data_IF_220524302602
#
_entry.id   IF_220524302602
#
_cell.length_a   1.000
_cell.length_b   1.000
_cell.length_c   1.000
_cell.angle_alpha   90.00
_cell.angle_beta   90.00
_cell.angle_gamma   90.00
#
_symmetry.space_group_name_H-M   'P 1'
#
loop_
_entity.id
_entity.type
_entity.pdbx_description
1 polymer ?
#
# COMPACT_ATOMS: atom_id res chain seq x y z
N UNK A 1 22.33 -2.68 18.91
CA UNK A 1 23.11 -3.02 17.74
C UNK A 1 21.54 -2.98 16.70
N UNK A 2 22.15 -1.59 15.44
CA UNK A 2 20.72 -1.76 14.92
C UNK A 2 20.38 -2.69 13.67
N UNK A 3 19.45 -3.06 13.25
CA UNK A 3 19.32 -4.03 12.58
C UNK A 3 19.56 -3.42 11.02
N UNK A 4 20.44 -4.40 10.48
CA UNK A 4 20.85 -4.52 9.05
C UNK A 4 19.05 -4.17 7.97
N UNK A 5 18.30 -4.18 8.24
CA UNK A 5 17.15 -3.64 7.64
C UNK A 5 16.13 -2.27 7.81
N UNK A 6 16.65 -1.81 9.45
CA UNK A 6 16.07 -0.45 9.68
C UNK A 6 15.46 0.37 8.47
N UNK A 7 17.13 0.89 7.89
CA UNK A 7 16.06 1.58 6.19
C UNK A 7 14.78 1.33 5.54
N UNK A 8 14.85 -0.04 4.99
CA UNK A 8 14.09 -0.38 4.45
C UNK A 8 12.45 -0.87 5.63
N UNK A 9 12.62 -1.19 6.65
CA UNK A 9 11.41 -0.83 7.25
C UNK A 9 11.08 0.40 7.45
N UNK A 10 12.00 1.92 7.51
CA UNK A 10 11.54 2.83 7.70
C UNK A 10 10.50 3.46 6.56
N UNK A 11 11.11 2.80 5.42
CA UNK A 11 10.78 3.40 4.03
C UNK A 11 9.51 2.52 3.70
N UNK A 12 9.08 1.72 3.95
CA UNK A 12 8.40 0.38 3.93
C UNK A 12 7.37 0.64 4.84
N UNK A 13 7.13 1.48 6.25
CA UNK A 13 6.56 1.83 7.20
C UNK A 13 5.75 3.23 6.62
N UNK A 14 6.66 4.18 6.24
CA UNK A 14 6.32 5.27 5.53
C UNK A 14 5.45 4.96 3.77
N UNK A 15 5.58 4.12 3.06
CA UNK A 15 4.86 3.69 1.67
C UNK A 15 3.58 2.76 2.22
N UNK A 16 3.66 2.06 3.18
CA UNK A 16 2.57 1.52 3.50
C UNK A 16 1.55 2.75 4.33
N UNK A 17 1.92 3.47 5.02
CA UNK A 17 1.31 4.90 6.01
C UNK A 17 0.79 5.33 4.45
N UNK A 18 0.75 5.84 3.37
CA UNK A 18 0.59 6.73 2.81
C UNK A 18 -0.33 5.81 1.30
N UNK A 19 -0.14 4.53 1.44
CA UNK A 19 -0.83 3.71 0.51
C UNK A 19 -2.13 3.77 1.59
N UNK A 20 -2.30 3.40 2.77
CA UNK A 20 -3.34 3.13 3.98
C UNK A 20 -4.20 4.14 3.89
N UNK A 21 -3.63 5.10 3.72
CA UNK A 21 -4.27 6.97 3.45
C UNK A 21 -4.92 7.32 1.80
N UNK A 22 -4.62 6.57 1.07
CA UNK A 22 -5.20 6.76 -0.19
C UNK A 22 -6.46 5.28 -0.11
N UNK A 23 -6.14 4.52 0.48
CA UNK A 23 -7.15 3.45 0.68
C UNK A 23 -8.68 3.89 1.52
N UNK A 24 -8.28 4.44 2.29
CA UNK A 24 -8.98 5.14 3.36
C UNK A 24 -9.80 6.76 2.52
N UNK A 25 -9.34 7.22 1.83
CA UNK A 25 -9.88 7.74 0.83
C UNK A 25 -11.03 7.34 -0.10
N UNK A 26 -10.72 6.00 -0.82
CA UNK A 26 -11.56 5.58 -1.45
C UNK A 26 -12.87 5.01 -1.18
N UNK A 27 -12.58 4.27 0.55
CA UNK A 27 -13.50 3.97 1.09
C UNK A 27 -14.80 5.52 1.69
N UNK A 28 -14.05 6.36 2.02
CA UNK A 28 -14.63 7.53 2.76
C UNK A 28 -15.73 8.13 1.40
N UNK A 29 -15.17 7.90 -0.09
CA UNK A 29 -15.60 8.59 -1.52
C UNK A 29 -16.88 7.51 -1.39
N UNK A 30 -16.84 6.51 -1.37
CA UNK A 30 -17.76 5.48 -1.48
C UNK A 30 -19.31 5.88 -0.77
N UNK A 31 -18.93 6.01 0.77
CA UNK A 31 -19.67 6.21 1.88
C UNK A 31 -20.39 8.01 2.06
N UNK A 32 -19.75 8.73 1.14
CA UNK A 32 -20.34 10.11 0.54
C UNK A 32 -21.27 9.51 -0.46
N UNK A 33 -20.84 8.95 -1.47
CA UNK A 33 -21.90 8.59 -2.36
C UNK A 33 -21.07 8.81 -3.75
N UNK A 34 -20.13 9.56 -3.55
CA UNK A 34 -19.20 10.55 -4.77
C UNK A 34 -18.77 9.46 -5.37
N UNK A 35 -18.89 8.14 -5.18
CA UNK A 35 -18.04 6.67 -5.62
C UNK A 35 -19.49 5.58 -5.90
N UNK A 36 -20.21 5.10 -6.99
CA UNK A 36 -20.84 4.33 -7.32
C UNK A 36 -20.57 2.86 -6.69
N UNK A 37 -21.80 2.51 -5.96
CA UNK A 37 -21.35 1.02 -5.20
C UNK A 37 -21.75 0.01 -5.95
N UNK A 38 -21.62 0.28 -7.13
CA UNK A 38 -21.82 -1.32 -7.72
C UNK A 38 -20.97 -1.86 -8.63
N UNK A 39 -19.55 -1.25 -8.51
CA UNK A 39 -18.64 -1.37 -9.46
C UNK A 39 -17.03 -2.21 -8.47
N UNK A 40 -16.92 -3.38 -9.41
CA UNK A 40 -15.59 -3.89 -8.66
C UNK A 40 -14.34 -2.85 -9.42
N UNK A 41 -14.92 -1.68 -9.79
CA UNK A 41 -14.31 -0.11 -9.77
C UNK A 41 -13.18 0.18 -8.46
N UNK A 42 -14.04 -0.03 -7.14
CA UNK A 42 -13.61 0.23 -5.74
C UNK A 42 -11.99 -0.09 -5.30
N UNK A 43 -12.21 -1.27 -5.82
CA UNK A 43 -11.38 -2.19 -4.99
C UNK A 43 -10.14 -2.16 -6.44
N UNK A 44 -10.56 -2.04 -7.58
CA UNK A 44 -9.71 -1.85 -8.80
C UNK A 44 -9.22 -0.41 -8.51
N UNK A 45 -9.40 0.38 -8.07
CA UNK A 45 -8.66 1.53 -8.17
C UNK A 45 -7.94 1.70 -6.54
N UNK A 46 -8.19 0.78 -5.81
CA UNK A 46 -7.57 0.99 -4.22
C UNK A 46 -6.21 0.46 -4.39
N UNK A 47 -6.50 -0.71 -5.52
CA UNK A 47 -5.35 -1.70 -5.79
C UNK A 47 -3.96 -0.75 -6.14
N UNK A 48 -4.58 -0.50 -7.72
CA UNK A 48 -3.70 0.38 -8.65
C UNK A 48 -2.84 1.11 -7.47
N UNK A 49 -3.90 2.69 -6.88
CA UNK A 49 -3.13 3.25 -6.15
C UNK A 49 -2.83 3.02 -5.33
N UNK A 50 -2.23 1.71 -4.62
CA UNK A 50 -1.87 1.63 -3.24
C UNK A 50 -0.38 0.63 -3.90
N UNK A 51 -0.42 0.21 -5.20
CA UNK A 51 0.36 -0.35 -5.67
C UNK A 51 1.67 0.59 -5.89
N UNK A 52 0.74 1.27 -6.81
CA UNK A 52 1.63 2.74 -7.90
C UNK A 52 2.68 3.38 -6.42
N UNK A 53 1.96 3.91 -5.47
CA UNK A 53 2.47 4.65 -4.02
C UNK A 53 3.51 3.49 -3.53
N UNK A 54 3.31 2.85 -2.99
CA UNK A 54 4.44 1.73 -2.58
C UNK A 54 5.57 1.58 -3.42
N UNK A 55 5.13 0.75 -5.27
CA UNK A 55 6.27 0.28 -5.53
C UNK A 55 7.30 2.03 -5.90
N UNK A 56 6.76 2.66 -6.17
CA UNK A 56 7.13 4.06 -6.44
C UNK A 56 7.93 4.61 -5.40
N UNK A 57 7.55 4.50 -3.87
CA UNK A 57 8.03 4.68 -2.82
C UNK A 57 9.70 3.72 -2.68
N UNK A 58 9.36 2.57 -2.69
CA UNK A 58 10.29 1.19 -2.71
C UNK A 58 11.57 1.87 -3.60
N UNK A 59 11.25 1.71 -4.91
CA UNK A 59 12.06 2.02 -5.82
C UNK A 59 12.91 3.53 -6.11
N UNK A 60 12.26 4.33 -5.31
CA UNK A 60 12.97 5.70 -4.75
C UNK A 60 14.39 5.10 -4.06
N UNK A 61 14.36 4.78 -3.16
CA UNK A 61 15.26 4.04 -2.04
C UNK A 61 16.28 2.78 -2.59
N UNK A 62 15.62 1.88 -2.96
CA UNK A 62 16.10 0.98 -3.69
C UNK A 62 16.06 0.77 -5.15
N UNK A 63 16.66 1.44 -6.24
CA UNK A 63 16.34 1.24 -7.70
C UNK A 63 16.29 -0.21 -8.22
N UNK A 64 17.38 -1.06 -7.69
CA UNK A 64 17.73 -2.31 -8.02
C UNK A 64 16.85 -3.49 -7.32
N UNK A 65 15.73 -2.87 -7.07
CA UNK A 65 15.02 -4.24 -6.15
C UNK A 65 14.09 -4.80 -6.85
N UNK A 66 13.32 -5.61 -7.10
CA UNK A 66 12.06 -6.33 -7.83
C UNK A 66 11.34 -6.49 -7.04
N UNK A 67 10.00 -6.51 -7.66
CA UNK A 67 8.48 -6.22 -7.22
C UNK A 67 7.85 -7.45 -7.68
N UNK A 68 7.20 -7.70 -6.40
CA UNK A 68 6.10 -8.78 -7.18
C UNK A 68 4.57 -8.49 -6.28
N UNK A 69 3.64 -8.10 -7.20
CA UNK A 69 2.36 -7.61 -6.74
C UNK A 69 1.51 -8.15 -7.55
N UNK A 70 -0.20 -7.62 -7.14
CA UNK A 70 -1.13 -8.52 -7.84
C UNK A 70 -1.90 -7.92 -9.34
N UNK A 71 -1.31 -6.82 -9.44
CA UNK A 71 -1.71 -5.80 -10.16
C UNK A 71 -0.84 -5.61 -11.54
N UNK A 72 -1.61 -5.78 -12.76
CA UNK A 72 -0.72 -4.92 -13.97
C UNK A 72 -1.39 -3.53 -14.28
N UNK A 73 -0.62 -2.93 -15.34
CA UNK A 73 -1.52 -1.65 -15.84
C UNK A 73 -2.14 -2.09 -17.24
N UNK A 74 -2.54 -2.53 -17.59
CA UNK A 74 -3.46 -3.19 -18.85
C UNK A 74 -4.41 -2.91 -18.67
N UNK A 75 -5.01 -2.96 -17.89
CA UNK A 75 -6.59 -2.41 -17.52
C UNK A 75 -6.89 -0.47 -17.63
N UNK A 76 -6.17 -0.12 -16.91
CA UNK A 76 -5.64 1.09 -16.94
C UNK A 76 -5.49 1.63 -18.61
N UNK A 77 -4.65 1.17 -19.07
CA UNK A 77 -4.11 1.76 -20.76
C UNK A 77 -5.68 1.35 -22.04
N UNK A 78 -6.18 0.38 -20.95
CA UNK A 78 -7.55 0.04 -22.27
C UNK A 78 -8.68 1.49 -21.25
N UNK A 79 -8.80 1.56 -20.28
CA UNK A 79 -9.62 3.01 -19.55
C UNK A 79 -9.15 4.00 -19.00
N UNK A 80 -9.68 4.91 -20.03
CA UNK A 80 -8.77 6.03 -19.85
C UNK A 80 -9.60 6.40 -18.34
N UNK A 81 -10.96 6.76 -18.59
CA UNK A 81 -11.54 7.00 -17.18
C UNK A 81 -11.39 7.05 -16.47
N UNK A 82 -10.79 5.49 -15.84
CA UNK A 82 -9.99 4.89 -14.92
C UNK A 82 -9.08 5.30 -14.40
N UNK A 83 -7.99 4.88 -15.77
CA UNK A 83 -6.65 5.95 -15.33
C UNK A 83 -6.76 6.98 -15.01
N UNK A 84 -7.52 8.02 -15.03
CA UNK A 84 -7.33 9.35 -14.46
C UNK A 84 -7.87 9.28 -13.25
N UNK A 85 -8.81 8.22 -12.67
CA UNK A 85 -9.11 7.99 -11.63
C UNK A 85 -8.52 7.72 -10.61
N UNK A 86 -7.44 6.80 -11.18
CA UNK A 86 -6.42 6.51 -10.36
C UNK A 86 -5.37 7.06 -10.11
N UNK A 87 -5.15 8.40 -11.37
CA UNK A 87 -4.28 9.40 -11.15
C UNK A 87 -4.82 10.18 -10.24
N UNK A 88 -5.98 10.70 -10.24
CA UNK A 88 -6.32 12.16 -9.49
C UNK A 88 -5.96 11.66 -7.85
N UNK A 89 -6.08 10.41 -7.67
CA UNK A 89 -5.85 9.85 -6.05
C UNK A 89 -4.28 9.43 -5.58
N UNK A 90 -3.77 8.61 -6.80
CA UNK A 90 -1.97 9.11 -6.56
C UNK A 90 -1.47 10.48 -6.56
N UNK A 91 -1.94 11.59 -7.36
CA UNK A 91 -1.35 12.82 -7.54
C UNK A 91 -1.59 13.36 -5.97
N UNK A 92 -2.63 13.40 -5.67
CA UNK A 92 -3.38 13.95 -4.35
C UNK A 92 -3.09 13.32 -2.70
N UNK A 93 -2.38 12.29 -2.94
CA UNK A 93 -1.84 11.52 -1.51
C UNK A 93 -0.42 11.78 -1.77
N UNK A 94 -0.36 12.50 -0.04
CA UNK A 94 0.79 12.59 0.81
C UNK A 94 0.67 12.51 1.92
N UNK A 95 1.69 12.14 2.89
CA UNK A 95 1.76 11.94 4.00
C UNK A 95 1.82 13.69 4.73
N UNK A 96 1.37 14.18 6.02
CA UNK A 96 1.88 15.50 6.24
C UNK A 96 3.14 15.87 6.70
N UNK A 97 3.61 14.89 6.91
CA UNK A 97 5.03 15.13 7.46
C UNK A 97 6.18 15.44 5.85
N UNK A 98 6.61 16.52 5.49
CA UNK A 98 7.71 16.90 4.94
C UNK A 98 8.68 16.29 4.48
N UNK A 99 9.35 15.65 5.82
CA UNK A 99 10.76 15.30 5.83
C UNK A 99 10.16 13.81 5.35
N UNK A 100 9.28 12.85 5.90
CA UNK A 100 8.66 11.48 5.60
C UNK A 100 8.57 11.82 3.90
N UNK A 101 7.79 12.87 3.46
CA UNK A 101 6.90 12.76 2.05
C UNK A 101 8.59 12.63 1.32
N UNK A 102 9.47 14.09 1.29
CA UNK A 102 10.76 13.55 1.00
C UNK A 102 11.72 12.53 0.93
N UNK A 103 11.61 11.55 1.95
CA UNK A 103 12.41 10.30 1.85
C UNK A 103 11.12 8.92 0.15
N UNK A 104 10.02 9.32 0.35
CA UNK A 104 8.94 8.72 -0.63
C UNK A 104 9.27 9.07 -2.30
N UNK A 105 10.10 10.07 -2.37
CA UNK A 105 9.92 10.48 -3.96
C UNK A 105 8.00 10.98 -4.20
N UNK A 106 8.04 11.35 -4.92
CA UNK A 106 6.88 11.41 -5.87
C UNK A 106 6.43 10.48 -7.66
N UNK A 107 5.61 10.64 -7.95
CA UNK A 107 5.09 9.86 -9.08
C UNK A 107 4.70 11.18 -10.11
N UNK A 108 5.07 11.51 -11.45
CA UNK A 108 5.69 12.51 -11.88
C UNK A 108 3.99 12.55 -12.58
N UNK A 109 4.22 11.59 -13.44
CA UNK A 109 3.10 11.40 -14.52
C UNK A 109 2.40 10.29 -14.47
N UNK A 110 0.97 10.48 -15.43
CA UNK A 110 -0.08 8.97 -15.33
C UNK A 110 0.97 7.73 -15.96
N UNK A 111 2.12 8.23 -17.17
CA UNK A 111 3.00 7.38 -17.91
C UNK A 111 3.42 6.35 -16.42
N UNK A 112 4.37 7.35 -15.84
CA UNK A 112 5.29 6.86 -14.76
C UNK A 112 4.15 6.29 -13.54
N UNK A 113 3.01 6.28 -13.35
CA UNK A 113 1.78 5.57 -12.74
C UNK A 113 2.16 4.29 -13.71
N UNK A 114 1.88 4.38 -14.61
CA UNK A 114 1.60 2.70 -15.60
C UNK A 114 2.84 1.90 -15.05
N UNK A 115 4.17 2.85 -15.53
CA UNK A 115 5.49 2.28 -15.80
C UNK A 115 5.67 1.63 -14.32
N UNK A 116 5.66 2.17 -13.41
CA UNK A 116 5.83 1.66 -11.19
C UNK A 116 4.76 0.69 -11.63
N UNK A 117 3.31 0.72 -11.64
CA UNK A 117 2.25 -0.62 -11.27
C UNK A 117 2.79 -2.15 -12.28
N UNK A 118 3.46 -1.95 -13.68
CA UNK A 118 3.89 -3.32 -14.06
C UNK A 118 5.60 -3.79 -13.57
N UNK A 119 5.87 -2.39 -12.48
CA UNK A 119 7.04 -3.49 -12.08
C UNK A 119 6.72 -4.65 -11.04
N UNK A 120 5.48 -4.55 -10.66
CA UNK A 120 4.87 -5.77 -9.81
C UNK A 120 4.17 -7.15 -10.70
N UNK A 121 4.70 -6.42 -11.95
CA UNK A 121 4.37 -8.14 -12.53
C UNK A 121 5.61 -9.18 -12.75
N UNK A 122 6.82 -8.97 -12.11
CA UNK A 122 7.53 -10.03 -12.23
C UNK A 122 7.61 -11.43 -11.64
N UNK A 123 8.04 -12.11 -12.33
CA UNK A 123 7.82 -13.76 -12.17
C UNK A 123 8.89 -14.25 -11.31
N UNK A 124 10.35 -13.41 -10.99
CA UNK A 124 11.48 -13.82 -10.45
C UNK A 124 11.82 -13.78 -9.02
N UNK A 125 11.88 -14.86 -8.12
CA UNK A 125 12.07 -14.95 -7.26
C UNK A 125 13.60 -15.28 -6.85
N UNK A 126 14.21 -15.68 -7.53
CA UNK A 126 15.57 -17.01 -7.35
C UNK A 126 16.48 -15.73 -7.49
N UNK A 127 17.06 -14.58 -7.12
CA UNK A 127 18.14 -13.79 -7.26
C UNK A 127 17.62 -12.15 -6.71
N UNK A 128 18.62 -12.10 -5.68
CA UNK A 128 17.85 -10.90 -5.24
C UNK A 128 17.65 -10.44 -4.34
N UNK A 129 16.84 -9.11 -3.81
CA UNK A 129 16.62 -8.88 -3.35
C UNK A 129 14.74 -8.29 -3.92
N UNK A 130 13.78 -9.14 -3.34
CA UNK A 130 12.32 -8.90 -4.25
C UNK A 130 11.48 -8.67 -3.14
N UNK A 131 10.25 -7.72 -3.15
CA UNK A 131 9.39 -6.84 -2.65
C UNK A 131 7.98 -7.51 -2.59
N UNK A 132 7.67 -8.04 -1.77
CA UNK A 132 6.51 -8.65 -2.13
C UNK A 132 5.20 -8.18 -1.84
N UNK A 133 4.13 -7.40 -2.37
CA UNK A 133 3.00 -6.99 -2.06
C UNK A 133 1.85 -7.25 -2.17
N UNK A 134 0.58 -7.32 -1.23
CA UNK A 134 -0.62 -7.13 -1.57
C UNK A 134 -1.60 -5.78 -0.74
N UNK A 135 -1.75 -5.04 -2.27
CA UNK A 135 -2.54 -3.65 -2.35
C UNK A 135 -3.42 -3.18 -1.20
N UNK A 136 -4.41 -4.41 -1.36
CA UNK A 136 -5.67 -4.46 -0.76
C UNK A 136 -6.14 -6.25 -0.50
N UNK A 137 -5.42 -6.38 1.14
CA UNK A 137 -5.86 -7.98 1.65
C UNK A 137 -7.27 -7.71 1.70
N UNK A 138 -7.86 -8.45 1.94
CA UNK A 138 -9.34 -8.79 2.57
C UNK A 138 -10.32 -8.05 1.60
N UNK A 139 -10.34 -7.96 0.40
CA UNK A 139 -11.01 -7.28 -0.89
C UNK A 139 -12.25 -7.32 -0.63
N UNK A 140 -12.80 -8.85 -0.22
CA UNK A 140 -14.41 -8.29 -0.03
C UNK A 140 -15.05 -7.47 1.30
N UNK A 141 -13.97 -7.81 2.17
CA UNK A 141 -14.15 -6.71 3.71
C UNK A 141 -13.84 -5.03 3.62
N UNK A 142 -12.94 -5.00 2.84
CA UNK A 142 -12.58 -3.95 2.18
C UNK A 142 -14.45 -2.81 1.44
N UNK A 143 -14.51 -3.71 0.62
CA UNK A 143 -15.96 -3.19 0.02
C UNK A 143 -17.02 -3.09 1.08
N UNK A 144 -16.90 -3.74 1.95
CA UNK A 144 -18.23 -3.46 3.00
C UNK A 144 -17.80 -2.56 3.61
N UNK A 145 -16.56 -2.12 3.98
CA UNK A 145 -16.07 -0.99 4.84
C UNK A 145 -15.70 -1.73 6.32
N UNK A 146 -15.56 -2.98 6.42
CA UNK A 146 -14.75 -3.80 7.55
C UNK A 146 -13.39 -3.80 7.94
N UNK A 147 -12.74 -4.74 8.54
CA UNK A 147 -10.93 -5.23 8.25
C UNK A 147 -10.42 -5.61 7.13
N UNK A 148 -9.26 -4.78 6.82
CA UNK A 148 -8.48 -4.99 5.52
C UNK A 148 -7.18 -4.69 6.00
N UNK A 149 -5.97 -4.83 5.14
CA UNK A 149 -4.94 -4.44 5.18
C UNK A 149 -4.43 -4.27 3.81
N UNK A 150 -3.12 -3.38 4.13
CA UNK A 150 -2.35 -2.85 2.94
C UNK A 150 -0.99 -3.74 3.18
N UNK A 151 -0.47 -4.44 2.49
CA UNK A 151 0.69 -5.34 3.06
C UNK A 151 2.11 -5.90 1.70
N UNK A 152 3.13 -5.19 2.63
CA UNK A 152 4.29 -5.58 2.11
C UNK A 152 5.32 -6.47 3.05
N UNK A 153 6.37 -6.97 2.31
CA UNK A 153 7.29 -7.57 2.77
C UNK A 153 8.72 -7.66 1.75
N UNK A 154 10.01 -7.80 2.18
CA UNK A 154 10.74 -7.52 1.88
C UNK A 154 11.28 -9.21 2.34
N UNK A 155 12.07 -9.70 0.95
CA UNK A 155 12.61 -11.05 1.12
C UNK A 155 13.94 -10.89 0.16
N UNK A 156 14.71 -11.76 0.81
CA UNK A 156 16.23 -11.33 0.19
C UNK A 156 16.86 -13.12 0.05
N UNK A 157 17.07 -13.54 -0.87
CA UNK A 157 17.18 -15.33 -1.10
C UNK A 157 16.40 -16.00 -0.88
N UNK A 158 15.01 -15.38 -0.83
CA UNK A 158 14.17 -16.80 -0.54
C UNK A 158 13.29 -16.35 0.98
N UNK A 159 14.27 -15.57 2.15
CA UNK A 159 14.21 -15.28 3.14
C UNK A 159 13.60 -14.51 3.27
N UNK A 160 12.17 -14.45 4.33
CA UNK A 160 11.70 -12.96 4.39
C UNK A 160 12.22 -12.17 5.96
N UNK A 161 12.54 -10.85 5.92
CA UNK A 161 13.76 -9.84 6.15
C UNK A 161 12.70 -8.79 6.97
N UNK A 162 11.76 -8.52 5.91
CA UNK A 162 11.17 -7.25 6.60
C UNK A 162 9.74 -7.59 6.38
N UNK A 163 8.98 -7.33 7.13
CA UNK A 163 7.22 -7.29 6.86
C UNK A 163 6.53 -6.49 7.50
N UNK A 164 5.63 -5.05 6.93
CA UNK A 164 4.80 -4.28 7.19
C UNK A 164 3.77 -4.23 6.89
N UNK A 165 2.67 -4.30 7.91
CA UNK A 165 0.82 -4.40 7.74
C UNK A 165 0.41 -2.92 7.87
N UNK A 166 -0.14 -2.42 7.02
CA UNK A 166 -1.02 -0.94 7.14
C UNK A 166 -2.61 -1.61 7.36
N UNK A 167 -3.04 -1.66 8.79
CA UNK A 167 -4.33 -1.91 9.03
C UNK A 167 -5.35 -0.84 9.10
N UNK A 168 -5.66 -0.20 8.50
CA UNK A 168 -6.18 1.02 8.14
C UNK A 168 -7.92 1.25 9.19
N UNK A 169 -8.58 0.15 9.34
CA UNK A 169 -9.60 0.26 10.53
C UNK A 169 -9.40 -0.59 11.36
N UNK A 170 -8.13 -0.69 11.83
CA UNK A 170 -7.71 -1.55 13.22
C UNK A 170 -7.45 -0.03 14.56
N UNK A 171 -8.14 -0.36 15.43
CA UNK A 171 -8.27 0.30 16.33
C UNK A 171 -7.40 -0.37 17.57
N UNK A 172 -6.47 0.03 18.16
CA UNK A 172 -5.83 -0.08 19.52
C UNK A 172 -6.32 -0.14 20.69
N UNK A 173 -7.14 0.74 20.75
CA UNK A 173 -7.54 1.33 21.95
C UNK A 173 -9.18 0.51 22.11
N UNK A 174 -9.13 -0.37 21.06
CA UNK A 174 -10.36 -0.93 21.32
C UNK A 174 -10.24 -2.15 22.14
N UNK A 175 -10.60 -2.25 22.99
CA UNK A 175 -10.90 -3.68 24.17
C UNK A 175 -11.29 -4.78 23.33
N UNK A 176 -11.65 -4.69 22.15
CA UNK A 176 -12.19 -6.24 21.42
C UNK A 176 -12.03 -5.82 19.82
N UNK A 177 -11.59 -6.72 19.16
CA UNK A 177 -11.28 -6.37 17.84
C UNK A 177 -12.17 -6.82 17.01
N UNK A 178 -13.08 -5.90 16.22
CA UNK A 178 -14.69 -5.81 15.56
C UNK A 178 -14.18 -6.08 14.39
N UNK A 179 -14.49 -7.50 13.84
CA UNK A 179 -14.62 -7.59 12.11
C UNK A 179 -15.44 -6.83 11.35
N UNK A 180 -16.37 -6.04 11.82
CA UNK A 180 -17.29 -5.06 11.03
C UNK A 180 -16.46 -3.82 11.21
N UNK A 181 -17.05 -2.79 10.49
CA UNK A 181 -16.97 -1.30 10.13
C UNK A 181 -16.36 -0.71 11.65
N UNK A 182 -15.35 -0.16 11.39
CA UNK A 182 -15.00 0.65 13.10
C UNK A 182 -16.20 1.14 13.27
N UNK A 183 -16.77 1.19 14.80
CA UNK A 183 -17.71 1.82 15.25
C UNK A 183 -17.67 3.69 15.84
N UNK A 184 -16.00 3.40 15.64
CA UNK A 184 -15.08 4.92 15.81
C UNK A 184 -13.97 4.84 14.69
N UNK A 185 -13.98 5.80 13.74
CA UNK A 185 -13.14 5.87 13.28
C UNK A 185 -11.34 6.34 13.89
N UNK A 186 -10.34 5.36 13.62
CA UNK A 186 -9.14 6.06 14.42
C UNK A 186 -8.31 6.20 13.49
N UNK A 187 -7.18 6.66 13.73
CA UNK A 187 -6.00 6.50 12.59
C UNK A 187 -6.10 5.39 11.73
N UNK A 188 -6.16 4.22 12.27
CA UNK A 188 -5.67 2.90 11.63
C UNK A 188 -4.56 2.51 12.60
N UNK A 189 -3.45 1.26 12.57
CA UNK A 189 -2.27 0.90 13.21
C UNK A 189 -1.53 0.25 11.76
N UNK A 190 -0.24 0.27 11.72
CA UNK A 190 1.00 0.27 11.11
C UNK A 190 1.73 -1.29 12.20
N UNK A 191 1.73 -2.31 11.51
CA UNK A 191 2.59 -3.00 12.32
C UNK A 191 3.69 -3.47 11.64
N UNK A 192 4.84 -4.15 12.25
CA UNK A 192 6.13 -4.05 11.74
C UNK A 192 7.14 -5.45 12.13
N UNK A 193 7.79 -5.58 11.43
CA UNK A 193 8.87 -6.87 12.29
C UNK A 193 9.83 -6.47 10.78
N UNK A 194 11.28 -6.79 11.65
CA UNK A 194 12.44 -7.56 11.05
C UNK A 194 13.02 -8.55 11.71
N UNK A 195 13.07 -9.70 10.76
CA UNK A 195 13.71 -10.74 11.07
C UNK A 195 14.98 -10.94 12.36
N UNK A 196 14.38 -12.10 13.19
CA UNK A 196 15.27 -11.41 14.28
C UNK A 196 15.36 -10.38 15.75
N UNK A 197 14.59 -9.26 15.53
CA UNK A 197 14.38 -8.18 15.67
C UNK A 197 12.89 -7.71 16.47
N UNK A 198 12.00 -8.77 16.89
CA UNK A 198 10.70 -8.67 17.04
C UNK A 198 9.79 -7.92 16.13
N UNK A 199 8.57 -7.64 16.50
CA UNK A 199 7.44 -6.67 16.20
C UNK A 199 7.22 -5.93 16.74
N UNK A 200 6.75 -4.52 16.07
CA UNK A 200 6.63 -3.23 16.89
C UNK A 200 5.31 -2.56 16.13
N UNK A 201 4.62 -1.90 16.31
CA UNK A 201 3.27 -1.43 16.28
C UNK A 201 3.45 0.00 16.19
N UNK A 202 2.81 1.13 15.35
CA UNK A 202 2.71 2.38 15.74
C UNK A 202 1.16 3.16 14.70
N UNK A 203 0.57 4.07 15.93
CA UNK A 203 -0.75 5.05 15.23
C UNK A 203 -0.17 5.32 13.45
#
# INVERSE_FOLDING_TARGET
MASDYAEERRIAELAIQRASLLTQTVLLARDKGSLNKEDNSLVTIADFGAQALIISAIRHNFPQDIFIGEEDAKALRSDKQLQQRVWELVSSTHLDDKESEEMLGTVNSREEMLEVIDLGSSTSSQKGRVWVLDPVDGTKDFVRGAQYAVCLALLEKGIQKVGVLGCPNLNTDATNIFDGPPKTPGPGIIISAVSGYGATTRP
#
